data_IF_818983172955
#
_entry.id   IF_818983172955
#
_cell.length_a   1.000
_cell.length_b   1.000
_cell.length_c   1.000
_cell.angle_alpha   90.00
_cell.angle_beta   90.00
_cell.angle_gamma   90.00
#
_symmetry.space_group_name_H-M   'P 1'
#
loop_
_entity.id
_entity.type
_entity.pdbx_description
1 polymer ?
#
# COMPACT_ATOMS: atom_id res chain seq x y z
N UNK A 1 -8.69 -0.31 11.07
CA UNK A 1 -7.10 -0.56 9.95
C UNK A 1 -7.06 -2.19 11.00
N UNK A 2 -7.30 -3.43 9.49
CA UNK A 2 -7.00 -4.66 10.43
C UNK A 2 -6.87 -5.67 9.51
N UNK A 3 -6.00 -6.50 9.51
CA UNK A 3 -6.13 -7.91 8.80
C UNK A 3 -7.56 -8.53 7.91
N UNK A 4 -8.50 -8.16 9.17
CA UNK A 4 -9.90 -8.76 9.03
C UNK A 4 -10.63 -8.09 8.22
N UNK A 5 -10.75 -6.74 8.36
CA UNK A 5 -11.35 -5.83 7.49
C UNK A 5 -11.01 -5.92 6.34
N UNK A 6 -9.83 -6.05 5.62
CA UNK A 6 -8.97 -6.58 4.61
C UNK A 6 -9.65 -7.84 3.75
N UNK A 7 -9.85 -8.77 4.79
CA UNK A 7 -10.35 -9.86 4.38
C UNK A 7 -11.29 -10.18 3.83
N UNK A 8 -12.72 -9.07 4.62
CA UNK A 8 -13.92 -8.99 4.43
C UNK A 8 -14.08 -7.90 3.45
N UNK A 9 -13.20 -6.98 3.46
CA UNK A 9 -13.32 -5.92 2.29
C UNK A 9 -13.17 -6.50 0.57
N UNK A 10 -11.67 -7.12 0.49
CA UNK A 10 -11.69 -8.28 -0.40
C UNK A 10 -12.45 -9.33 -1.16
N UNK A 11 -13.02 -10.01 0.15
CA UNK A 11 -13.85 -11.07 -0.39
C UNK A 11 -15.40 -10.35 -0.55
N UNK A 12 -15.97 -9.13 -0.24
CA UNK A 12 -17.06 -8.40 -0.67
C UNK A 12 -16.41 -8.19 -2.23
N UNK A 13 -14.93 -7.34 -2.53
CA UNK A 13 -15.20 -6.91 -3.54
C UNK A 13 -15.15 -8.22 -4.78
N UNK A 14 -14.65 -9.49 -4.76
CA UNK A 14 -14.35 -10.45 -5.26
C UNK A 14 -15.63 -11.43 -5.51
N UNK A 15 -16.67 -10.79 -4.73
CA UNK A 15 -18.17 -11.36 -4.79
C UNK A 15 -18.91 -10.84 -6.08
N UNK A 16 -18.73 -9.06 -6.13
CA UNK A 16 -19.03 -8.60 -7.59
C UNK A 16 -19.36 -9.47 -8.53
N UNK A 17 -20.13 -9.26 -9.41
CA UNK A 17 -20.61 -9.17 -10.99
C UNK A 17 -19.34 -8.64 -11.76
N UNK A 18 -18.55 -7.45 -11.85
CA UNK A 18 -17.60 -7.08 -11.84
C UNK A 18 -16.68 -6.73 -11.01
N UNK A 19 -15.61 -8.20 -11.19
CA UNK A 19 -14.53 -7.93 -10.52
C UNK A 19 -13.60 -6.87 -10.74
N UNK A 20 -13.08 -5.64 -9.62
CA UNK A 20 -12.06 -4.90 -10.20
C UNK A 20 -10.66 -5.44 -10.78
N UNK A 21 -10.20 -4.80 -11.72
CA UNK A 21 -8.22 -5.33 -11.98
C UNK A 21 -7.44 -4.96 -11.29
N UNK A 22 -8.09 -3.47 -10.13
CA UNK A 22 -6.73 -3.55 -9.24
C UNK A 22 -7.43 -2.86 -8.15
N UNK A 23 -7.14 -3.04 -6.93
CA UNK A 23 -7.56 -2.91 -5.48
C UNK A 23 -5.97 -1.97 -4.58
N UNK A 24 -6.36 -0.70 -4.16
CA UNK A 24 -5.39 -0.11 -3.60
C UNK A 24 -6.23 -0.12 -2.12
N UNK A 25 -5.59 -0.67 -1.10
CA UNK A 25 -5.61 -0.69 0.29
C UNK A 25 -4.69 0.76 1.12
N UNK A 26 -5.56 0.93 1.53
CA UNK A 26 -5.51 2.62 2.58
C UNK A 26 -3.95 2.24 3.65
N UNK A 27 -3.91 1.12 3.94
CA UNK A 27 -3.09 0.41 4.38
C UNK A 27 -2.53 -1.24 4.45
N UNK A 28 -1.24 -1.36 4.76
CA UNK A 28 -0.66 -2.87 4.47
C UNK A 28 -1.43 -4.02 4.79
N UNK A 29 -1.64 -4.01 6.34
CA UNK A 29 -2.23 -4.94 6.73
C UNK A 29 -3.54 -5.20 6.48
N UNK A 30 -4.53 -4.43 5.76
CA UNK A 30 -5.46 -4.41 4.87
C UNK A 30 -5.49 -4.90 3.80
N UNK A 31 -4.41 -4.75 3.10
CA UNK A 31 -3.48 -5.12 1.60
C UNK A 31 -3.17 -7.06 1.73
N UNK A 32 -2.85 -7.23 3.18
CA UNK A 32 -2.70 -8.77 3.17
C UNK A 32 -3.79 -9.26 3.36
N UNK A 33 -4.56 -8.62 4.05
CA UNK A 33 -5.63 -9.40 4.43
C UNK A 33 -6.44 -9.47 2.61
N UNK A 34 -6.64 -8.33 1.67
CA UNK A 34 -6.77 -8.23 0.11
C UNK A 34 -6.56 -9.78 -0.33
N UNK A 35 -5.22 -9.81 -0.09
CA UNK A 35 -4.40 -10.80 -0.60
C UNK A 35 -4.60 -12.14 -0.30
N UNK A 36 -4.74 -12.16 0.39
CA UNK A 36 -5.22 -13.52 0.30
C UNK A 36 -6.41 -13.94 0.56
N UNK A 37 -7.38 -13.23 1.15
CA UNK A 37 -9.03 -13.75 -0.20
C UNK A 37 -8.70 -13.87 -1.70
N UNK A 38 -8.03 -13.15 -2.14
CA UNK A 38 -7.84 -13.30 -3.58
C UNK A 38 -7.22 -14.83 -3.89
N UNK A 39 -6.07 -15.62 -2.98
CA UNK A 39 -5.54 -16.89 -3.41
C UNK A 39 -6.30 -17.83 -2.55
N UNK A 40 -7.36 -17.26 -1.66
CA UNK A 40 -8.13 -18.40 -1.23
C UNK A 40 -9.59 -18.57 -1.58
N UNK A 41 -9.93 -17.95 -2.24
CA UNK A 41 -11.32 -17.51 -2.92
C UNK A 41 -11.53 -17.64 -4.38
N UNK A 42 -10.11 -17.28 -4.76
CA UNK A 42 -10.87 -17.01 -6.82
C UNK A 42 -9.57 -17.90 -7.23
N UNK A 43 -9.47 -18.06 -8.16
CA UNK A 43 -7.97 -18.56 -9.10
C UNK A 43 -7.45 -17.57 -9.67
N UNK A 44 -7.69 -16.15 -9.66
CA UNK A 44 -6.70 -15.01 -10.01
C UNK A 44 -5.55 -15.32 -9.35
N UNK A 45 -4.75 -14.52 -10.25
CA UNK A 45 -3.41 -14.56 -10.28
C UNK A 45 -2.67 -13.24 -9.89
N UNK A 46 -2.05 -13.02 -8.39
CA UNK A 46 -2.29 -11.81 -8.14
C UNK A 46 -0.94 -11.26 -8.88
N UNK A 47 -0.63 -9.69 -9.10
CA UNK A 47 -0.06 -9.48 -9.99
C UNK A 47 -0.05 -9.66 -11.63
N UNK A 48 -0.96 -10.42 -11.90
CA UNK A 48 -1.23 -10.51 -13.16
C UNK A 48 -2.87 -10.70 -14.13
N UNK A 49 -3.42 -10.94 -12.54
CA UNK A 49 -4.91 -10.83 -13.42
C UNK A 49 -5.68 -10.02 -12.74
N UNK A 50 -5.02 -9.57 -11.24
CA UNK A 50 -5.71 -8.42 -10.18
C UNK A 50 -4.20 -7.91 -9.48
N UNK A 51 -4.56 -6.36 -9.39
CA UNK A 51 -3.37 -5.94 -8.87
C UNK A 51 -3.73 -5.52 -7.52
N UNK A 52 -2.84 -5.48 -6.30
CA UNK A 52 -2.88 -5.00 -4.85
C UNK A 52 -1.92 -3.99 -4.81
N UNK A 53 -2.35 -2.96 -4.43
CA UNK A 53 -1.22 -1.81 -3.57
C UNK A 53 -1.42 -1.68 -2.48
N UNK A 54 -0.33 -0.92 -1.40
CA UNK A 54 -0.66 -0.73 -0.09
C UNK A 54 -0.12 0.74 0.12
N UNK A 55 -0.17 0.81 1.48
CA UNK A 55 0.40 2.02 2.11
C UNK A 55 1.12 1.81 3.53
N UNK A 56 2.38 2.43 3.67
CA UNK A 56 3.30 2.17 4.62
C UNK A 56 4.90 1.08 4.23
N UNK A 57 4.17 0.36 3.55
CA UNK A 57 5.49 -0.69 2.86
C UNK A 57 6.65 -1.12 3.86
N UNK A 58 5.66 -1.66 5.21
CA UNK A 58 6.41 -2.87 6.22
C UNK A 58 7.07 -3.66 5.32
N UNK A 59 8.23 -4.60 6.44
CA UNK A 59 9.02 -5.41 5.99
C UNK A 59 7.89 -6.81 5.55
N UNK A 60 6.93 -6.74 6.32
CA UNK A 60 6.36 -8.03 5.54
C UNK A 60 5.92 -7.81 3.95
N UNK A 61 5.64 -7.09 3.37
CA UNK A 61 5.39 -6.38 2.08
C UNK A 61 6.54 -6.83 1.27
N UNK A 62 7.88 -7.18 1.58
CA UNK A 62 9.13 -7.73 0.90
C UNK A 62 8.97 -9.36 1.07
N UNK A 63 8.45 -9.95 1.90
CA UNK A 63 8.25 -11.25 1.76
C UNK A 63 7.90 -12.03 0.61
N UNK A 64 8.33 -13.08 -0.16
CA UNK A 64 8.04 -13.53 -1.36
C UNK A 64 6.44 -13.60 -1.11
N UNK A 65 5.62 -14.50 -0.56
CA UNK A 65 4.58 -14.87 -0.26
C UNK A 65 3.21 -13.32 -0.37
N UNK A 66 4.10 -12.19 -0.15
CA UNK A 66 2.70 -10.93 -0.13
C UNK A 66 3.62 -10.16 -1.48
N UNK A 67 4.70 -9.99 -1.67
CA UNK A 67 5.38 -8.81 -2.39
C UNK A 67 5.16 -7.70 -3.21
N UNK A 68 4.25 -7.06 -2.29
CA UNK A 68 3.27 -5.93 -2.60
C UNK A 68 4.03 -4.95 -2.70
N UNK A 69 3.38 -4.11 -3.51
CA UNK A 69 3.63 -2.78 -4.18
C UNK A 69 3.05 -1.71 -3.39
N UNK A 70 3.85 -0.46 -2.75
CA UNK A 70 3.54 0.33 -1.74
C UNK A 70 3.91 1.28 -1.94
N UNK A 71 3.24 2.44 -1.20
CA UNK A 71 3.85 4.15 -1.11
C UNK A 71 4.48 3.55 0.63
N UNK A 72 6.22 3.66 0.36
CA UNK A 72 6.06 4.21 1.79
C UNK A 72 6.39 5.35 2.25
N UNK A 73 6.91 5.47 3.46
CA UNK A 73 6.49 6.92 4.50
C UNK A 73 7.99 7.01 4.99
N UNK A 74 8.87 8.13 4.72
CA UNK A 74 10.22 8.35 5.50
C UNK A 74 9.90 8.38 6.42
N UNK A 75 9.30 7.57 7.59
CA UNK A 75 8.63 7.70 9.08
C UNK A 75 10.27 7.81 10.02
N UNK A 76 11.53 7.34 10.11
CA UNK A 76 12.39 7.77 9.97
C UNK A 76 12.77 9.66 9.97
N UNK A 77 12.75 10.18 8.87
CA UNK A 77 12.97 11.68 9.09
C UNK A 77 11.81 12.27 9.65
N UNK A 78 10.71 11.82 9.25
CA UNK A 78 9.28 11.85 9.97
C UNK A 78 9.54 12.51 11.33
N UNK A 79 9.52 11.37 11.55
CA UNK A 79 9.95 11.60 13.38
C UNK A 79 11.19 12.15 13.97
N UNK A 80 12.23 12.36 13.12
CA UNK A 80 13.14 13.31 13.51
C UNK A 80 13.06 14.60 13.20
N UNK A 81 12.36 15.10 12.72
CA UNK A 81 11.69 16.28 12.23
C UNK A 81 10.52 16.79 13.24
N UNK A 82 9.87 15.72 13.80
CA UNK A 82 8.87 16.07 14.57
C UNK A 82 9.61 16.25 16.26
N UNK A 83 10.74 15.65 16.74
CA UNK A 83 10.97 15.95 17.88
C UNK A 83 11.88 17.52 17.49
N UNK A 84 12.51 17.38 16.87
CA UNK A 84 13.55 18.13 16.38
C UNK A 84 12.60 19.85 16.10
N UNK A 85 11.33 19.70 15.75
CA UNK A 85 10.03 21.37 15.89
C UNK A 85 9.73 20.80 17.28
N UNK A 86 9.36 20.10 17.94
CA UNK A 86 8.81 19.91 19.59
C UNK A 86 10.09 20.60 20.48
N UNK A 87 11.12 20.31 20.30
CA UNK A 87 12.31 20.65 21.36
C UNK A 87 12.70 22.05 20.72
N UNK A 88 12.26 22.18 19.65
CA UNK A 88 12.15 23.88 19.26
C UNK A 88 11.49 24.94 20.13
N UNK A 89 9.91 24.25 19.75
CA UNK A 89 8.64 25.29 20.43
C UNK A 89 8.79 25.21 21.93
N UNK A 90 9.49 23.94 22.57
CA UNK A 90 9.63 24.22 24.18
C UNK A 90 10.64 24.89 24.17
N UNK A 91 11.75 25.66 23.84
CA UNK A 91 12.97 26.30 24.16
C UNK A 91 12.24 27.67 23.48
N UNK A 92 11.77 28.00 22.55
CA UNK A 92 11.08 29.60 22.08
C UNK A 92 9.42 28.72 21.95
N UNK A 93 8.73 29.11 22.66
CA UNK A 93 7.50 29.05 22.46
C UNK A 93 6.72 30.16 21.33
N UNK A 94 7.04 31.01 21.20
CA UNK A 94 6.85 32.04 20.26
C UNK A 94 7.34 31.77 18.98
N UNK A 95 8.25 30.88 18.66
CA UNK A 95 8.67 30.43 17.53
C UNK A 95 7.43 30.24 16.39
N UNK A 96 7.36 30.82 15.04
CA UNK A 96 6.19 30.62 14.45
C UNK A 96 5.81 29.07 13.13
N UNK A 97 5.08 28.76 13.45
CA UNK A 97 4.42 27.03 13.40
C UNK A 97 5.11 26.63 11.89
N UNK A 98 6.01 25.83 12.03
CA UNK A 98 6.23 25.06 10.28
C UNK A 98 5.59 23.94 10.11
N UNK A 99 5.66 23.61 8.93
CA UNK A 99 4.75 22.87 7.95
C UNK A 99 5.96 22.20 7.27
N UNK A 100 6.42 20.93 7.60
CA UNK A 100 7.33 19.91 6.43
C UNK A 100 6.61 19.05 6.10
N UNK A 101 6.91 18.76 4.71
CA UNK A 101 6.09 17.98 4.07
C UNK A 101 7.67 17.24 3.73
N UNK A 102 7.59 15.60 3.63
CA UNK A 102 8.31 15.06 2.97
C UNK A 102 7.92 14.15 2.11
N UNK A 103 8.31 13.60 0.84
CA UNK A 103 8.08 13.24 -0.27
C UNK A 103 8.66 11.56 0.32
N UNK A 104 6.67 10.98 0.06
CA UNK A 104 7.06 9.55 -0.16
C UNK A 104 7.71 8.56 -1.24
N UNK A 105 8.16 7.44 -1.26
CA UNK A 105 8.84 6.25 -2.11
C UNK A 105 7.89 5.39 -2.66
N UNK A 106 7.52 5.41 -4.01
CA UNK A 106 6.86 4.10 -4.51
C UNK A 106 7.87 2.71 -4.39
N UNK A 107 7.80 2.03 -3.67
CA UNK A 107 8.62 0.65 -4.22
C UNK A 107 7.72 -0.18 -4.86
N UNK A 108 7.82 -0.64 -5.53
CA UNK A 108 7.45 -1.52 -7.00
C UNK A 108 7.34 -2.76 -6.83
N UNK A 109 6.94 -3.66 -6.79
CA UNK A 109 6.78 -5.10 -6.24
C UNK A 109 5.61 -6.07 -7.44
N UNK A 110 5.82 -7.38 -6.68
CA UNK A 110 5.15 -8.33 -7.84
C UNK A 110 3.56 -8.52 -8.20
N UNK A 111 2.94 -7.92 -6.79
CA UNK A 111 1.83 -7.87 -7.01
C UNK A 111 0.77 -6.72 -7.48
N UNK A 112 1.74 -6.11 -8.38
CA UNK A 112 1.28 -4.79 -9.44
C UNK A 112 1.72 -4.72 -10.52
N UNK A 113 2.57 -6.52 -11.04
CA UNK A 113 3.11 -6.74 -12.53
C UNK A 113 2.21 -6.80 -13.71
N UNK A 114 0.76 -6.76 -13.86
CA UNK A 114 -0.29 -6.62 -14.43
C UNK A 114 0.50 -6.96 -16.13
N UNK A 115 -0.24 -7.84 -16.55
CA UNK A 115 -0.16 -8.08 -18.08
C UNK A 115 -0.19 -6.79 -18.57
N UNK A 116 1.36 -6.04 -19.78
CA UNK A 116 0.80 -5.40 -20.38
C UNK A 116 -0.37 -5.91 -21.40
N UNK A 117 -0.99 -5.69 -21.63
CA UNK A 117 -2.01 -5.65 -22.72
C UNK A 117 -1.64 -5.88 -23.82
N UNK A 118 -1.92 -6.98 -24.72
CA UNK A 118 -0.96 -7.63 -25.64
C UNK A 118 -1.78 -6.90 -26.96
N UNK A 119 -2.56 -6.17 -26.91
CA UNK A 119 -3.22 -5.20 -27.88
C UNK A 119 -2.66 -3.86 -29.00
N UNK A 120 -1.42 -4.17 -28.45
CA UNK A 120 -0.63 -3.64 -29.34
C UNK A 120 0.54 -3.96 -30.29
N UNK A 121 0.26 -5.34 -29.88
CA UNK A 121 1.45 -6.87 -31.08
C UNK A 121 0.94 -6.97 -32.41
N UNK A 122 -0.21 -6.26 -32.25
CA UNK A 122 -1.36 -7.08 -33.29
C UNK A 122 -1.51 -6.01 -34.46
N UNK A 123 -1.29 -4.99 -34.32
CA UNK A 123 -1.16 -3.82 -35.25
C UNK A 123 -0.17 -3.00 -36.19
#
# INVERSE_FOLDING_TARGET
YSYKSGWEAGTFLLSQKDVPDAIFCSGDINGFGVIDAIRQQTSLRLGFDIGVSGYDAPIIGDFQGYSMTALAQPTTQLARDAVEMLLQLIAEPETPKKKIIRPMKLIIRTSTQMRKHQAEQNA
#
